data_IF_748132819442
#
_entry.id   IF_748132819442
#
_cell.length_a   1.000
_cell.length_b   1.000
_cell.length_c   1.000
_cell.angle_alpha   90.00
_cell.angle_beta   90.00
_cell.angle_gamma   90.00
#
_symmetry.space_group_name_H-M   'P 1'
#
loop_
_entity.id
_entity.type
_entity.pdbx_description
1 polymer ?
#
# COMPACT_ATOMS: atom_id res chain seq x y z
N UNK A 1 -19.89 -1.01 -23.18
CA UNK A 1 -19.93 -1.82 -22.13
C UNK A 1 -18.27 -1.47 -21.56
N UNK A 2 -18.25 -0.57 -20.55
CA UNK A 2 -17.29 0.19 -20.13
C UNK A 2 -15.84 -0.98 -19.50
N UNK A 3 -15.07 -1.09 -19.98
CA UNK A 3 -13.75 -1.75 -19.42
C UNK A 3 -13.22 -0.91 -17.89
N UNK A 4 -13.75 -1.35 -16.43
CA UNK A 4 -12.86 -0.91 -16.06
C UNK A 4 -12.22 -1.45 -15.40
N UNK A 5 -11.02 -0.35 -15.54
CA UNK A 5 -9.32 -0.54 -15.52
C UNK A 5 -9.14 -0.61 -14.24
N UNK A 6 -8.49 -1.91 -13.79
CA UNK A 6 -8.24 -2.12 -12.51
C UNK A 6 -6.78 -1.35 -12.27
N UNK A 7 -6.63 -0.20 -11.44
CA UNK A 7 -5.40 0.48 -11.16
C UNK A 7 -5.11 -0.77 -10.14
N UNK A 8 -4.44 -1.89 -10.59
CA UNK A 8 -3.59 -2.81 -9.23
C UNK A 8 -2.17 -2.01 -9.60
N UNK A 9 -1.17 -2.32 -8.28
CA UNK A 9 -0.22 -1.96 -8.46
C UNK A 9 0.56 -2.89 -9.57
N UNK A 10 0.89 -2.08 -10.54
CA UNK A 10 1.61 -2.47 -11.52
C UNK A 10 2.87 -2.30 -11.44
N UNK A 11 3.90 -3.99 -11.29
CA UNK A 11 5.12 -4.18 -10.95
C UNK A 11 5.46 -4.34 -13.07
N UNK A 12 6.61 -3.30 -12.80
CA UNK A 12 7.24 -3.23 -14.55
C UNK A 12 8.67 -3.26 -14.49
N UNK A 13 9.43 -4.05 -15.26
CA UNK A 13 10.57 -4.03 -15.60
C UNK A 13 11.22 -2.31 -16.46
N UNK A 14 12.57 -1.71 -15.46
CA UNK A 14 12.38 -0.12 -15.15
C UNK A 14 12.65 -0.14 -16.24
N UNK A 15 13.79 -0.82 -17.62
CA UNK A 15 13.91 -0.58 -18.58
C UNK A 15 13.11 -0.72 -19.84
N UNK A 16 11.96 -0.51 -19.52
CA UNK A 16 10.85 -0.66 -20.56
C UNK A 16 10.58 0.72 -20.50
N UNK A 17 10.61 0.86 -22.19
CA UNK A 17 10.28 1.99 -22.51
C UNK A 17 8.80 2.27 -22.85
N UNK A 18 7.71 1.33 -23.15
CA UNK A 18 6.38 1.33 -22.55
C UNK A 18 5.99 0.47 -21.53
N UNK A 19 5.67 1.52 -20.62
CA UNK A 19 4.74 1.14 -19.62
C UNK A 19 3.38 0.52 -19.84
N UNK A 20 2.66 -0.39 -20.09
CA UNK A 20 1.63 -0.40 -20.32
C UNK A 20 0.58 -1.81 -19.63
N UNK A 21 -0.43 -2.25 -19.78
CA UNK A 21 -0.79 -3.59 -19.22
C UNK A 21 -0.35 -4.84 -19.77
N UNK A 22 0.20 -4.61 -21.20
CA UNK A 22 0.91 -6.19 -21.65
C UNK A 22 2.10 -6.23 -20.76
N UNK A 23 2.75 -5.29 -20.56
CA UNK A 23 4.27 -5.21 -20.22
C UNK A 23 4.15 -5.22 -18.65
N UNK A 24 3.05 -5.67 -17.88
CA UNK A 24 3.34 -5.54 -16.15
C UNK A 24 3.47 -7.18 -15.99
N UNK A 25 4.20 -7.45 -15.17
CA UNK A 25 3.77 -8.57 -14.39
C UNK A 25 2.62 -8.92 -13.63
N UNK A 26 1.93 -9.79 -13.85
CA UNK A 26 0.48 -10.05 -13.42
C UNK A 26 0.17 -11.35 -12.71
N UNK A 27 1.87 -12.55 -12.81
CA UNK A 27 1.71 -13.90 -12.29
C UNK A 27 1.46 -13.48 -10.87
N UNK A 28 0.15 -14.28 -10.20
CA UNK A 28 0.13 -13.87 -8.58
C UNK A 28 1.27 -14.57 -7.48
N UNK A 29 1.90 -15.61 -8.23
CA UNK A 29 2.72 -16.51 -7.44
C UNK A 29 4.01 -15.96 -7.22
N UNK A 30 4.43 -15.29 -8.37
CA UNK A 30 5.52 -14.24 -8.76
C UNK A 30 5.88 -13.25 -7.64
N UNK A 31 4.37 -12.47 -7.73
CA UNK A 31 3.51 -11.29 -6.66
C UNK A 31 3.90 -11.84 -5.35
N UNK A 32 3.20 -12.48 -5.22
CA UNK A 32 3.35 -12.90 -3.75
C UNK A 32 5.30 -13.32 -3.18
N UNK A 33 5.49 -14.28 -4.26
CA UNK A 33 7.16 -14.23 -3.71
C UNK A 33 7.77 -12.96 -3.21
N UNK A 34 7.68 -12.24 -4.50
CA UNK A 34 8.26 -10.94 -4.31
C UNK A 34 8.09 -9.67 -3.78
N UNK A 35 6.47 -9.69 -3.32
CA UNK A 35 6.49 -8.81 -2.16
C UNK A 35 6.21 -9.35 -0.82
N UNK A 36 6.30 -10.68 -0.18
CA UNK A 36 6.45 -11.47 0.42
C UNK A 36 8.27 -11.64 1.21
N UNK A 37 8.80 -10.96 0.49
CA UNK A 37 10.22 -10.93 0.16
C UNK A 37 11.08 -9.58 -0.35
N UNK A 38 10.37 -8.58 0.05
CA UNK A 38 11.17 -7.35 -0.63
C UNK A 38 11.81 -6.86 1.07
N UNK A 39 12.20 -6.05 0.77
CA UNK A 39 12.99 -5.24 1.61
C UNK A 39 13.97 -4.29 1.48
N UNK A 40 14.50 -3.43 2.57
CA UNK A 40 15.29 -2.53 2.00
C UNK A 40 16.93 -2.64 1.42
N UNK A 41 16.85 -2.14 0.06
CA UNK A 41 18.27 -2.20 -0.59
C UNK A 41 19.43 -2.01 0.18
N UNK A 42 19.90 -3.01 0.81
CA UNK A 42 21.13 -2.71 1.71
C UNK A 42 22.40 -3.75 0.62
N UNK A 43 22.82 -4.01 -0.48
CA UNK A 43 23.12 -5.31 -1.25
C UNK A 43 24.71 -4.46 -1.47
N UNK A 44 25.08 -2.91 -1.65
CA UNK A 44 25.48 -2.35 -2.16
C UNK A 44 25.74 -2.14 -3.97
N UNK A 45 24.40 -2.21 -4.31
CA UNK A 45 24.44 -2.18 -5.47
C UNK A 45 22.94 -0.73 -5.85
N UNK A 46 22.90 -0.28 -6.87
CA UNK A 46 22.10 0.81 -7.01
C UNK A 46 21.19 0.95 -5.85
N UNK A 47 21.43 1.39 -4.35
CA UNK A 47 20.99 1.60 -2.98
C UNK A 47 19.63 2.94 -3.74
N UNK A 48 20.71 3.92 -4.09
CA UNK A 48 20.15 5.12 -4.29
C UNK A 48 19.00 4.88 -5.70
N UNK A 49 19.06 4.11 -6.74
CA UNK A 49 18.11 4.75 -7.47
C UNK A 49 16.96 3.85 -7.27
N UNK A 50 17.50 2.51 -6.39
CA UNK A 50 16.74 1.51 -5.96
C UNK A 50 16.52 1.05 -4.73
N UNK A 51 15.36 1.62 -3.84
CA UNK A 51 15.86 1.53 -2.19
C UNK A 51 14.80 0.04 -1.99
N UNK A 52 14.78 -0.52 -2.62
CA UNK A 52 14.43 -1.81 -2.49
C UNK A 52 14.64 -2.67 -3.36
N UNK A 53 14.83 -3.99 -2.27
CA UNK A 53 15.54 -5.57 -3.21
C UNK A 53 14.25 -6.39 -2.64
N UNK A 54 14.38 -7.43 -3.79
CA UNK A 54 13.34 -8.74 -3.48
C UNK A 54 13.95 -9.91 -3.68
N UNK A 55 14.71 -10.62 -2.85
CA UNK A 55 15.59 -11.90 -3.31
C UNK A 55 14.28 -12.77 -4.03
N UNK A 56 14.77 -13.53 -5.54
CA UNK A 56 13.80 -14.66 -5.70
C UNK A 56 14.81 -15.48 -6.33
N UNK A 57 15.11 -16.53 -5.23
CA UNK A 57 15.94 -17.38 -5.56
C UNK A 57 17.74 -17.54 -5.50
N UNK A 58 18.22 -17.19 -7.04
CA UNK A 58 19.61 -17.08 -7.23
C UNK A 58 18.98 -15.16 -8.18
N UNK A 59 17.93 -14.70 -7.78
CA UNK A 59 17.86 -13.53 -8.68
C UNK A 59 18.13 -12.21 -7.66
N UNK A 60 18.36 -10.97 -8.12
CA UNK A 60 17.72 -10.00 -7.17
C UNK A 60 17.02 -9.29 -8.17
N UNK A 61 15.72 -8.93 -7.81
CA UNK A 61 14.80 -8.32 -8.23
C UNK A 61 14.77 -6.34 -7.03
N UNK A 62 15.61 -5.22 -7.73
CA UNK A 62 15.77 -4.17 -7.49
C UNK A 62 14.21 -3.05 -7.56
N UNK A 63 13.99 -2.71 -6.88
CA UNK A 63 12.67 -1.73 -7.04
C UNK A 63 12.44 -0.49 -6.57
N UNK A 64 12.21 0.72 -7.42
CA UNK A 64 11.59 1.67 -6.95
C UNK A 64 10.02 1.85 -7.31
N UNK A 65 9.73 2.88 -6.14
CA UNK A 65 8.17 3.19 -6.22
C UNK A 65 7.86 4.57 -6.39
N UNK A 66 6.88 4.90 -7.14
CA UNK A 66 6.41 6.64 -7.25
C UNK A 66 6.19 6.99 -5.15
N UNK A 67 5.45 6.10 -4.46
CA UNK A 67 5.39 6.16 -3.09
C UNK A 67 5.92 5.18 -2.48
N UNK A 68 4.95 4.35 -2.22
CA UNK A 68 5.33 3.01 -1.14
C UNK A 68 5.36 1.90 -2.64
N UNK A 69 6.33 1.00 -1.91
CA UNK A 69 6.54 -0.26 -2.48
C UNK A 69 4.88 -1.32 -1.83
N UNK A 70 4.19 -0.70 -1.04
CA UNK A 70 3.21 -1.80 -0.32
C UNK A 70 1.40 -1.01 -1.01
N UNK A 71 1.07 -1.82 -1.50
CA UNK A 71 0.13 -0.98 -2.08
C UNK A 71 -1.55 -2.09 -1.59
N UNK A 72 -2.07 -1.23 -0.93
CA UNK A 72 -3.36 -2.30 -0.65
C UNK A 72 -4.73 -2.04 -1.20
N UNK A 73 -4.91 -2.98 -1.82
CA UNK A 73 -6.04 -2.97 -2.92
C UNK A 73 -7.46 -3.39 -2.42
N UNK A 74 -7.48 -4.14 -1.43
CA UNK A 74 -8.84 -5.00 -1.34
C UNK A 74 -8.89 -5.21 0.58
N UNK A 75 -10.00 -5.13 1.06
CA UNK A 75 -10.23 -5.04 2.51
C UNK A 75 -10.87 -6.31 1.94
N UNK A 76 -10.53 -7.84 2.72
CA UNK A 76 -10.86 -8.96 2.93
C UNK A 76 -11.43 -8.71 4.57
N UNK A 77 -12.97 -8.65 4.69
CA UNK A 77 -13.79 -8.51 5.86
C UNK A 77 -14.89 -9.31 5.61
N UNK A 78 -15.09 -10.09 4.52
CA UNK A 78 -16.27 -10.87 4.52
C UNK A 78 -15.47 -12.80 5.43
N UNK A 79 -16.23 -13.10 6.07
CA UNK A 79 -15.68 -14.12 7.07
C UNK A 79 -15.82 -14.68 8.37
N UNK A 80 -15.49 -15.45 9.15
CA UNK A 80 -15.16 -15.27 10.63
C UNK A 80 -14.20 -14.85 11.34
N UNK A 81 -12.99 -14.39 10.13
CA UNK A 81 -11.90 -13.94 10.34
C UNK A 81 -11.97 -12.68 10.56
N UNK A 82 -10.62 -12.17 11.35
CA UNK A 82 -10.59 -11.09 11.49
C UNK A 82 -10.10 -9.98 10.20
N UNK A 83 -10.77 -9.00 9.84
CA UNK A 83 -10.73 -8.12 8.42
C UNK A 83 -9.01 -8.40 8.68
N UNK A 84 -8.57 -8.36 7.32
CA UNK A 84 -7.37 -8.03 6.83
C UNK A 84 -7.33 -7.13 5.34
N UNK A 85 -6.31 -6.35 5.12
CA UNK A 85 -5.97 -5.74 4.28
C UNK A 85 -5.21 -6.93 2.91
N UNK A 86 -5.73 -6.57 2.45
CA UNK A 86 -5.10 -7.65 1.15
C UNK A 86 -3.72 -6.50 0.36
N UNK A 87 -2.49 -6.62 -0.59
CA UNK A 87 -1.60 -6.32 -0.81
C UNK A 87 -0.97 -6.77 -2.40
N UNK A 88 -0.57 -5.52 -3.28
CA UNK A 88 0.14 -6.05 -4.30
C UNK A 88 0.03 -7.11 -4.79
N UNK A 89 -1.57 -7.21 -5.52
CA UNK A 89 -2.23 -8.34 -5.98
C UNK A 89 -1.93 -10.19 -5.44
N UNK A 90 -1.54 -9.96 -4.50
CA UNK A 90 -1.39 -11.27 -3.28
C UNK A 90 -2.42 -11.86 -3.05
N UNK A 91 -3.86 -11.32 -3.59
CA UNK A 91 -5.08 -12.07 -1.99
C UNK A 91 -4.56 -12.24 -1.10
N UNK A 92 -5.56 -13.35 -0.30
CA UNK A 92 -4.95 -13.64 0.61
C UNK A 92 -3.71 -14.13 1.68
N UNK A 93 -2.85 -14.54 0.37
CA UNK A 93 -1.16 -14.56 0.38
C UNK A 93 -0.33 -14.04 1.06
N UNK A 94 -1.24 -12.13 0.57
CA UNK A 94 -0.08 -11.24 0.94
C UNK A 94 -1.30 -10.39 2.11
N UNK A 95 -1.57 -10.59 2.88
CA UNK A 95 -1.83 -9.51 3.98
C UNK A 95 -1.57 -9.03 5.17
N UNK A 96 -2.16 -8.19 5.42
CA UNK A 96 -1.96 -7.64 7.14
C UNK A 96 -3.62 -7.18 7.99
N UNK A 97 -3.33 -7.40 9.34
CA UNK A 97 -4.20 -7.16 10.08
C UNK A 97 -4.88 -5.83 9.54
N UNK A 98 -6.25 -5.43 9.73
CA UNK A 98 -6.75 -4.10 9.59
C UNK A 98 -7.19 -3.49 10.73
N UNK A 99 -6.06 -2.59 10.42
CA UNK A 99 -6.35 -1.24 12.05
C UNK A 99 -6.83 -0.33 11.50
N UNK A 100 -8.22 0.20 12.01
CA UNK A 100 -8.96 1.12 11.23
C UNK A 100 -8.44 2.37 11.81
N UNK A 101 -8.19 2.53 13.15
CA UNK A 101 -8.19 3.43 13.89
C UNK A 101 -6.22 4.26 13.89
N UNK A 102 -5.68 3.53 12.87
CA UNK A 102 -4.21 3.87 12.63
C UNK A 102 -4.37 4.17 10.98
N UNK A 103 -5.78 3.83 10.10
CA UNK A 103 -5.88 5.15 9.07
C UNK A 103 -5.02 6.38 8.95
N UNK A 104 -4.45 6.83 8.41
CA UNK A 104 -3.92 8.04 8.04
C UNK A 104 -3.97 8.81 6.72
N UNK A 105 -4.92 9.37 6.67
CA UNK A 105 -5.21 10.74 5.52
C UNK A 105 -4.48 11.63 5.97
N UNK A 106 -3.50 11.80 4.29
CA UNK A 106 -2.56 12.79 4.55
C UNK A 106 -3.25 14.34 3.53
N UNK A 107 -3.36 15.33 3.83
CA UNK A 107 -4.55 15.83 3.28
C UNK A 107 -3.35 16.78 1.88
N UNK A 108 -1.81 16.33 1.97
CA UNK A 108 -0.90 17.41 1.44
C UNK A 108 -1.17 16.45 -0.13
N UNK A 109 -1.38 15.16 -0.18
CA UNK A 109 -1.41 14.41 -1.52
C UNK A 109 -2.92 13.86 -1.60
N UNK A 110 -3.76 14.01 -1.06
CA UNK A 110 -5.10 13.22 -0.92
C UNK A 110 -5.04 11.82 -0.80
N UNK A 111 -3.76 11.57 -0.14
CA UNK A 111 -3.70 9.71 -0.13
C UNK A 111 -4.12 9.03 1.23
N UNK A 112 -4.43 7.88 1.55
CA UNK A 112 -4.54 7.12 2.17
C UNK A 112 -3.15 6.34 2.68
N UNK A 113 -2.68 5.92 3.96
CA UNK A 113 -1.78 5.36 4.32
C UNK A 113 -2.95 4.42 5.65
N UNK A 114 -1.71 2.98 5.85
CA UNK A 114 -2.20 1.80 6.66
C UNK A 114 -0.86 1.43 7.24
N UNK A 115 -1.04 0.97 8.31
CA UNK A 115 0.20 0.38 8.52
C UNK A 115 1.12 -0.95 7.67
N UNK A 116 2.20 -1.17 7.25
CA UNK A 116 2.81 -2.24 6.44
C UNK A 116 3.66 -3.04 7.05
N UNK A 117 3.95 -3.72 6.71
CA UNK A 117 5.39 -4.59 7.67
C UNK A 117 6.81 -3.84 7.30
N UNK A 118 7.13 -4.02 8.45
CA UNK A 118 8.34 -2.86 8.24
C UNK A 118 9.35 -3.18 7.87
N UNK A 119 9.57 -4.58 7.27
CA UNK A 119 10.84 -5.15 6.24
C UNK A 119 10.75 -3.93 4.85
N UNK A 120 9.00 -3.64 4.68
CA UNK A 120 8.61 -3.16 3.19
C UNK A 120 8.62 -1.45 3.60
N UNK A 121 9.10 -0.91 4.62
CA UNK A 121 9.24 0.94 5.00
C UNK A 121 7.94 0.92 5.94
N UNK A 122 7.07 -0.07 6.37
CA UNK A 122 6.56 0.17 7.68
C UNK A 122 5.05 0.58 7.51
N UNK A 123 5.00 1.23 6.36
CA UNK A 123 3.74 1.96 5.63
C UNK A 123 3.34 1.83 3.98
N UNK A 124 1.82 1.58 4.11
CA UNK A 124 1.80 1.36 2.97
C UNK A 124 0.43 2.16 2.49
N UNK A 125 0.30 2.24 1.29
CA UNK A 125 -0.58 3.13 0.64
C UNK A 125 -2.00 2.52 0.11
N UNK A 126 -3.33 3.36 0.43
CA UNK A 126 -3.93 2.93 -0.01
C UNK A 126 -4.62 3.27 -1.07
N UNK A 127 -5.21 1.92 -2.52
CA UNK A 127 -5.26 2.29 -3.46
C UNK A 127 -6.87 3.52 -4.09
N UNK A 128 -6.74 4.01 -4.74
CA UNK A 128 -7.71 5.07 -4.15
C UNK A 128 -9.11 4.23 -4.36
N UNK A 129 -9.38 3.02 -5.13
CA UNK A 129 -10.92 2.63 -4.92
C UNK A 129 -11.37 2.16 -3.51
N UNK A 130 -10.45 2.09 -3.08
CA UNK A 130 -10.51 1.39 -1.53
C UNK A 130 -10.39 2.30 -0.89
N UNK A 131 -9.76 3.46 -0.98
CA UNK A 131 -9.53 4.61 -0.09
C UNK A 131 -10.62 5.04 -0.34
N UNK A 132 -11.50 5.31 -1.56
CA UNK A 132 -13.09 5.67 -1.50
C UNK A 132 -13.70 4.96 -0.52
N UNK A 133 -13.96 3.85 -0.82
CA UNK A 133 -14.71 2.71 0.04
C UNK A 133 -14.70 2.82 1.34
N UNK A 134 -13.26 3.25 1.90
CA UNK A 134 -13.15 3.35 3.36
C UNK A 134 -13.48 4.75 3.78
N UNK A 135 -13.77 5.92 2.81
CA UNK A 135 -13.87 7.12 3.13
C UNK A 135 -15.45 7.83 3.77
N UNK A 136 -16.14 6.87 3.38
CA UNK A 136 -17.47 6.48 3.98
C UNK A 136 -17.80 5.79 5.46
N UNK A 137 -16.42 5.61 5.84
CA UNK A 137 -16.38 5.36 7.41
C UNK A 137 -15.79 6.23 8.36
N UNK A 138 -15.35 7.77 7.90
CA UNK A 138 -14.74 8.91 8.27
C UNK A 138 -15.75 9.28 8.77
N UNK A 139 -15.44 10.42 9.95
CA UNK A 139 -16.24 11.29 10.76
C UNK A 139 -14.97 12.45 10.54
N UNK A 140 -15.55 13.37 10.34
CA UNK A 140 -14.64 15.04 10.53
C UNK A 140 -15.07 15.52 11.24
N UNK A 141 -14.22 16.41 11.92
CA UNK A 141 -14.28 17.33 13.27
C UNK A 141 -15.43 18.68 12.90
N UNK A 142 -16.16 19.30 13.53
CA UNK A 142 -16.89 20.49 13.41
C UNK A 142 -16.00 21.56 13.09
N UNK A 143 -16.49 22.31 12.07
CA UNK A 143 -15.20 23.34 11.79
C UNK A 143 -14.29 23.57 10.93
N UNK A 144 -14.95 22.93 9.04
CA UNK A 144 -13.92 22.89 8.13
C UNK A 144 -12.35 21.97 8.23
N UNK A 145 -12.51 21.16 9.08
CA UNK A 145 -11.07 20.49 9.01
C UNK A 145 -11.20 20.06 7.93
N UNK A 146 -9.99 19.30 6.77
CA UNK A 146 -9.15 18.95 5.86
C UNK A 146 -9.56 17.20 5.95
N UNK A 147 -9.11 17.34 7.34
CA UNK A 147 -9.02 16.08 7.91
C UNK A 147 -9.81 15.49 8.78
N UNK A 148 -10.02 14.25 8.50
CA UNK A 148 -10.84 13.62 9.50
C UNK A 148 -10.39 12.84 11.18
N UNK A 149 -10.97 13.24 11.79
CA UNK A 149 -10.58 12.63 13.12
C UNK A 149 -10.99 11.20 14.02
N UNK A 150 -11.89 10.57 13.37
CA UNK A 150 -12.28 9.19 13.81
C UNK A 150 -12.63 8.59 12.44
N UNK A 151 -12.83 7.05 12.91
CA UNK A 151 -13.43 6.15 11.65
C UNK A 151 -14.41 5.31 13.08
N UNK A 152 -15.67 5.21 11.74
CA UNK A 152 -16.47 4.32 12.72
C UNK A 152 -16.67 2.83 11.85
N UNK A 153 -15.99 1.92 12.83
CA UNK A 153 -15.80 0.75 12.01
C UNK A 153 -16.64 -0.27 12.94
N UNK A 154 -17.79 -1.56 12.39
CA UNK A 154 -18.06 -2.50 13.44
C UNK A 154 -18.72 -1.58 14.51
N UNK A 155 -19.68 -0.61 13.97
CA UNK A 155 -20.66 0.11 14.96
C UNK A 155 -19.55 0.81 16.49
N UNK A 156 -18.36 0.73 16.23
CA UNK A 156 -17.51 1.65 17.32
C UNK A 156 -16.69 2.89 17.05
N UNK A 157 -16.89 3.66 17.53
CA UNK A 157 -16.05 4.82 16.82
C UNK A 157 -14.50 4.76 17.43
N UNK A 158 -13.89 5.18 16.82
CA UNK A 158 -11.91 5.19 17.26
C UNK A 158 -11.57 6.19 16.38
N UNK A 159 -10.66 7.09 17.81
CA UNK A 159 -10.13 8.33 17.30
C UNK A 159 -8.81 7.78 16.16
N UNK A 160 -8.62 8.36 15.50
CA UNK A 160 -7.42 8.42 14.02
C UNK A 160 -6.11 8.51 15.09
N UNK A 161 -4.91 8.01 15.26
CA UNK A 161 -3.73 7.47 15.89
C UNK A 161 -3.07 8.33 15.53
N UNK A 162 -2.74 8.42 13.99
CA UNK A 162 -1.68 9.52 13.60
C UNK A 162 -0.05 9.15 13.64
N UNK A 163 0.00 7.99 13.80
CA UNK A 163 1.24 7.07 14.64
C UNK A 163 2.21 7.26 13.14
N UNK A 164 1.58 7.24 12.09
CA UNK A 164 2.21 6.77 10.67
C UNK A 164 2.90 8.09 10.32
N UNK A 165 2.43 9.23 10.64
CA UNK A 165 3.29 10.50 10.22
C UNK A 165 4.63 10.69 10.05
N UNK A 166 5.22 10.25 10.87
CA UNK A 166 6.67 10.32 11.55
C UNK A 166 7.62 9.75 9.95
N UNK A 167 6.59 8.28 9.35
CA UNK A 167 7.24 7.57 8.57
C UNK A 167 6.49 7.84 7.00
N UNK A 168 6.33 8.85 7.10
CA UNK A 168 5.77 9.58 5.68
C UNK A 168 6.45 10.65 5.65
N UNK A 169 6.91 11.56 6.81
CA UNK A 169 8.06 12.60 6.72
C UNK A 169 9.22 12.60 6.59
N UNK A 170 9.86 11.24 7.28
CA UNK A 170 11.66 10.61 7.09
C UNK A 170 11.75 9.92 5.73
N UNK A 171 10.96 9.85 4.29
CA UNK A 171 10.93 9.75 3.06
C UNK A 171 11.46 11.01 2.52
N UNK A 172 12.35 11.57 2.06
CA UNK A 172 12.71 12.62 1.52
C UNK A 172 12.17 12.06 -0.25
N UNK A 173 11.24 12.81 -0.93
CA UNK A 173 11.04 12.40 -2.46
C UNK A 173 12.90 12.90 -2.70
N UNK A 174 13.23 11.87 -4.00
CA UNK A 174 14.69 11.80 -4.84
C UNK A 174 14.79 13.31 -5.25
#
# INVERSE_FOLDING_TARGET
MGHGLPLCPQLFLDDSKMKNFITCFKDAQFLVTFFSRLRPNRSGRYETSFPFLSPCGRERNFLRCEDRPVVFTHLLASGPEPPRLSYCGGGEALTVPFEPARLLPLAANGRLYHPAPERAGGVGLVRSALAFELSACFEYPPGASALPSHVRWQGRRLALTMDLAPLLLATPPP
#
